data_IF_084114095465
#
_entry.id   IF_084114095465
#
_cell.length_a   1.000
_cell.length_b   1.000
_cell.length_c   1.000
_cell.angle_alpha   90.00
_cell.angle_beta   90.00
_cell.angle_gamma   90.00
#
_symmetry.space_group_name_H-M   'P 1'
#
loop_
_entity.id
_entity.type
_entity.pdbx_description
1 polymer ?
#
# COMPACT_ATOMS: atom_id res chain seq x y z
N UNK A 1 12.07 -8.61 -29.59
CA UNK A 1 12.35 -9.36 -28.35
C UNK A 1 12.81 -8.40 -27.60
N UNK A 2 11.52 -7.85 -26.28
CA UNK A 2 11.61 -7.35 -25.31
C UNK A 2 12.54 -8.01 -24.11
N UNK A 3 13.71 -7.82 -23.44
CA UNK A 3 13.82 -8.30 -22.64
C UNK A 3 12.90 -8.19 -21.50
N UNK A 4 11.61 -8.97 -21.25
CA UNK A 4 11.33 -8.61 -19.85
C UNK A 4 12.09 -8.30 -18.59
N UNK A 5 11.98 -7.35 -18.11
CA UNK A 5 12.77 -6.70 -16.63
C UNK A 5 12.13 -7.67 -16.05
N UNK A 6 12.73 -8.55 -15.28
CA UNK A 6 12.66 -10.06 -14.38
C UNK A 6 11.97 -8.85 -12.77
N UNK A 7 10.79 -9.65 -12.65
CA UNK A 7 10.15 -8.58 -11.39
C UNK A 7 11.88 -9.04 -10.44
N UNK A 8 12.08 -8.22 -9.40
CA UNK A 8 13.09 -7.89 -8.34
C UNK A 8 12.35 -8.87 -7.63
N UNK A 9 13.32 -9.91 -6.69
CA UNK A 9 12.70 -10.56 -6.09
C UNK A 9 13.10 -9.98 -4.45
N UNK A 10 12.12 -9.59 -3.65
CA UNK A 10 12.10 -9.17 -2.41
C UNK A 10 12.21 -9.88 -1.23
N UNK A 11 12.03 -11.16 -1.11
CA UNK A 11 11.87 -11.99 -0.60
C UNK A 11 12.00 -13.60 -0.68
N UNK A 12 12.80 -14.21 -0.11
CA UNK A 12 12.28 -15.85 -0.65
C UNK A 12 12.51 -16.54 0.43
N UNK A 13 11.76 -17.84 0.41
CA UNK A 13 11.67 -18.61 1.53
C UNK A 13 9.98 -19.52 1.52
N UNK A 14 9.69 -20.40 2.15
CA UNK A 14 8.21 -20.73 1.57
C UNK A 14 7.00 -20.52 2.38
N UNK A 15 5.57 -21.58 1.84
CA UNK A 15 4.38 -21.42 2.06
C UNK A 15 4.36 -22.56 2.43
N UNK A 16 3.92 -22.82 3.95
CA UNK A 16 3.68 -23.62 4.66
C UNK A 16 2.09 -23.76 5.38
N UNK A 17 1.86 -25.11 5.37
CA UNK A 17 0.59 -25.44 5.80
C UNK A 17 0.54 -27.23 6.08
N UNK A 18 0.06 -26.94 7.34
CA UNK A 18 0.25 -28.30 8.16
C UNK A 18 1.72 -28.52 7.56
N UNK A 19 1.49 -30.01 6.85
CA UNK A 19 3.08 -30.77 6.81
C UNK A 19 3.50 -30.31 5.30
N UNK A 20 2.72 -29.14 4.63
CA UNK A 20 3.04 -28.79 3.34
C UNK A 20 4.23 -27.77 3.16
N UNK A 21 5.37 -27.81 2.21
CA UNK A 21 6.18 -26.66 2.59
C UNK A 21 6.41 -26.69 1.06
N UNK A 22 5.79 -25.32 0.66
CA UNK A 22 5.95 -24.65 -0.77
C UNK A 22 7.57 -23.62 -1.32
N UNK A 23 8.85 -23.88 -2.14
CA UNK A 23 9.37 -22.82 -1.72
C UNK A 23 9.22 -22.01 -3.11
N UNK A 24 8.73 -20.65 -2.98
CA UNK A 24 8.44 -19.72 -3.50
C UNK A 24 9.53 -18.28 -3.27
N UNK A 25 9.20 -17.21 -4.15
CA UNK A 25 9.81 -16.07 -4.40
C UNK A 25 8.59 -14.52 -4.12
N UNK A 26 8.87 -13.57 -3.20
CA UNK A 26 8.18 -12.64 -3.38
C UNK A 26 8.26 -11.30 -4.45
N UNK A 27 7.82 -10.70 -5.13
CA UNK A 27 7.80 -9.42 -5.86
C UNK A 27 6.61 -8.59 -5.72
N UNK A 28 7.40 -7.37 -5.68
CA UNK A 28 6.23 -6.48 -5.41
C UNK A 28 5.48 -6.51 -6.57
N UNK A 29 4.01 -6.31 -6.45
CA UNK A 29 2.82 -6.44 -7.45
C UNK A 29 2.71 -4.96 -7.57
N UNK A 30 2.84 -4.15 -6.86
CA UNK A 30 2.56 -2.70 -7.60
C UNK A 30 4.23 -1.80 -7.52
N UNK A 31 4.38 -1.03 -8.34
CA UNK A 31 5.27 -0.13 -7.90
C UNK A 31 5.19 1.18 -8.13
N UNK A 32 5.85 2.44 -7.38
CA UNK A 32 5.87 3.57 -7.39
C UNK A 32 6.09 4.20 -8.46
N UNK A 33 5.33 4.87 -9.27
CA UNK A 33 5.22 5.99 -10.73
C UNK A 33 5.65 7.23 -10.40
N UNK A 34 5.65 7.68 -8.74
CA UNK A 34 6.05 8.96 -8.63
C UNK A 34 6.91 9.52 -9.55
N UNK A 35 7.06 11.42 -9.69
CA UNK A 35 8.34 11.81 -10.48
C UNK A 35 9.54 12.08 -9.11
N UNK A 36 10.63 11.39 -9.35
CA UNK A 36 11.84 12.09 -7.91
C UNK A 36 11.84 12.80 -8.22
N UNK A 37 11.76 13.83 -7.80
CA UNK A 37 12.24 15.50 -7.19
C UNK A 37 13.62 15.59 -6.56
N UNK A 38 14.94 15.88 -6.86
CA UNK A 38 15.66 16.34 -5.82
C UNK A 38 15.63 17.39 -5.72
N UNK A 39 15.97 17.94 -4.33
CA UNK A 39 16.11 18.96 -3.84
C UNK A 39 17.32 19.89 -3.76
N UNK A 40 17.32 20.77 -4.40
CA UNK A 40 18.64 21.69 -4.54
C UNK A 40 18.59 23.11 -3.97
N UNK A 41 19.91 23.29 -3.66
CA UNK A 41 20.13 24.52 -2.75
C UNK A 41 19.76 25.98 -3.78
N UNK A 42 18.71 27.08 -3.64
CA UNK A 42 18.42 27.72 -4.66
C UNK A 42 19.22 28.83 -5.41
N UNK A 43 20.49 29.06 -4.86
CA UNK A 43 21.86 29.87 -5.56
C UNK A 43 22.34 29.15 -6.43
N UNK A 44 23.14 27.91 -5.79
CA UNK A 44 24.24 26.71 -6.80
C UNK A 44 23.65 26.12 -7.15
N UNK A 45 22.05 25.54 -7.28
CA UNK A 45 21.60 24.44 -8.11
C UNK A 45 22.30 22.93 -7.89
N UNK A 46 22.61 22.85 -6.77
CA UNK A 46 23.49 21.89 -6.28
C UNK A 46 22.70 21.09 -5.36
N UNK A 47 22.98 19.54 -5.62
CA UNK A 47 21.79 18.68 -4.62
C UNK A 47 22.23 18.79 -2.79
N UNK A 48 21.28 19.20 -2.05
CA UNK A 48 21.37 19.25 -0.33
C UNK A 48 22.04 18.03 -0.26
N UNK A 49 22.84 17.76 0.83
CA UNK A 49 23.20 16.65 1.87
C UNK A 49 22.67 16.81 2.75
N UNK A 50 22.04 15.92 3.69
CA UNK A 50 21.53 15.32 4.72
C UNK A 50 21.84 15.22 5.94
N UNK A 51 22.64 15.74 6.74
CA UNK A 51 23.73 15.43 8.15
C UNK A 51 22.86 15.10 9.27
N UNK A 52 23.18 14.10 10.20
CA UNK A 52 22.31 13.62 11.85
C UNK A 52 23.12 14.54 12.52
N UNK A 53 22.79 15.00 12.93
CA UNK A 53 23.49 16.29 14.64
C UNK A 53 22.09 15.96 15.43
N UNK A 54 23.09 15.55 16.81
CA UNK A 54 22.89 15.51 17.78
C UNK A 54 23.00 16.83 18.65
N UNK A 55 21.51 17.04 18.87
CA UNK A 55 21.36 18.62 19.03
C UNK A 55 21.86 19.07 20.91
N UNK A 56 22.29 17.73 21.54
CA UNK A 56 22.62 18.05 22.72
C UNK A 56 23.90 18.11 23.04
N UNK A 57 24.86 17.86 22.19
CA UNK A 57 26.19 17.45 22.10
C UNK A 57 26.48 18.42 20.66
N UNK A 58 26.14 19.03 19.62
CA UNK A 58 26.25 19.76 18.42
C UNK A 58 27.03 18.63 17.74
N UNK A 59 27.17 17.77 17.79
CA UNK A 59 28.23 16.55 17.16
C UNK A 59 26.81 15.92 15.64
N UNK A 60 28.10 15.76 14.55
CA UNK A 60 27.74 15.00 13.68
C UNK A 60 27.58 13.69 14.27
N UNK A 61 26.57 12.82 13.68
CA UNK A 61 26.97 11.07 14.40
C UNK A 61 26.22 10.45 13.08
N UNK A 62 27.09 9.54 13.16
CA UNK A 62 27.17 8.17 11.97
C UNK A 62 26.06 7.15 12.54
N UNK A 63 25.84 6.75 11.54
CA UNK A 63 24.77 5.32 11.89
C UNK A 63 25.30 4.46 13.34
N UNK A 64 26.53 4.32 13.19
CA UNK A 64 27.19 3.61 14.41
C UNK A 64 27.01 4.54 15.62
N UNK A 65 26.71 5.60 15.65
CA UNK A 65 26.98 6.57 17.45
C UNK A 65 24.70 6.48 17.52
N UNK A 66 24.34 5.93 16.81
CA UNK A 66 22.72 5.91 16.81
C UNK A 66 22.17 4.58 17.62
N UNK A 67 21.64 4.64 18.99
CA UNK A 67 20.85 3.16 19.55
C UNK A 67 19.61 3.87 18.98
N UNK A 68 18.81 2.61 19.61
CA UNK A 68 17.40 2.71 19.46
C UNK A 68 16.60 2.99 20.91
N UNK A 69 16.36 3.77 21.50
CA UNK A 69 15.27 3.92 22.45
C UNK A 69 13.95 4.16 22.27
N UNK A 70 13.31 3.23 23.38
CA UNK A 70 11.72 3.26 23.60
C UNK A 70 11.24 4.20 24.58
N UNK A 71 10.76 5.27 24.41
CA UNK A 71 10.33 6.13 25.63
C UNK A 71 9.49 5.89 26.11
N UNK A 72 9.04 5.46 27.79
CA UNK A 72 7.70 5.21 28.21
C UNK A 72 7.73 6.07 29.14
N UNK A 73 8.28 7.00 29.43
CA UNK A 73 7.61 8.42 30.07
C UNK A 73 8.52 9.61 29.37
N UNK A 74 7.90 10.48 29.32
CA UNK A 74 8.47 11.73 28.97
C UNK A 74 9.71 12.07 29.40
N UNK A 75 10.77 12.51 28.03
CA UNK A 75 12.45 12.32 28.49
C UNK A 75 12.87 11.28 29.06
N UNK A 76 12.34 9.86 29.46
CA UNK A 76 12.98 8.34 29.66
C UNK A 76 13.09 7.67 28.62
N UNK A 77 14.24 6.79 28.62
CA UNK A 77 14.15 6.22 27.47
C UNK A 77 15.06 5.14 28.01
N UNK A 78 14.36 3.79 27.22
CA UNK A 78 14.56 2.32 27.46
C UNK A 78 15.55 2.07 26.11
N UNK A 79 16.80 2.01 26.49
CA UNK A 79 17.84 1.72 24.93
C UNK A 79 17.52 0.20 24.94
N UNK A 80 17.38 0.16 23.28
CA UNK A 80 17.50 -1.76 23.19
C UNK A 80 18.98 -1.46 21.59
N UNK A 81 19.67 -2.64 22.35
CA UNK A 81 20.77 -2.88 21.46
C UNK A 81 20.19 -3.88 20.48
N UNK A 82 21.27 -3.52 19.72
CA UNK A 82 21.02 -4.66 18.10
C UNK A 82 20.87 -6.37 18.69
N UNK A 83 21.74 -6.58 19.55
CA UNK A 83 21.44 -8.01 20.04
C UNK A 83 20.06 -7.91 20.86
N UNK A 84 19.61 -7.33 21.49
CA UNK A 84 18.54 -7.42 22.11
C UNK A 84 16.97 -7.50 20.97
N UNK A 85 17.32 -6.74 20.04
CA UNK A 85 16.28 -6.82 18.42
C UNK A 85 16.64 -8.26 17.97
N UNK A 86 17.98 -8.55 17.52
CA UNK A 86 18.48 -10.04 17.32
C UNK A 86 17.63 -10.94 17.67
N UNK A 87 17.41 -11.34 19.04
CA UNK A 87 17.26 -12.55 20.17
C UNK A 87 15.89 -12.92 19.41
N UNK A 88 14.94 -11.56 19.42
CA UNK A 88 13.62 -11.54 19.32
C UNK A 88 13.48 -12.11 17.84
N UNK A 89 14.22 -11.33 16.62
CA UNK A 89 14.65 -12.22 15.25
C UNK A 89 14.57 -13.75 14.87
N UNK A 90 15.73 -14.26 15.91
CA UNK A 90 16.30 -15.68 15.91
C UNK A 90 14.97 -16.61 16.39
N UNK A 91 14.31 -16.02 17.36
CA UNK A 91 13.24 -17.14 17.36
C UNK A 91 11.96 -16.99 16.76
N UNK A 92 12.02 -16.24 15.39
CA UNK A 92 11.12 -16.05 14.64
C UNK A 92 11.78 -16.66 13.28
N UNK A 93 12.89 -16.85 12.85
CA UNK A 93 13.67 -16.86 11.92
C UNK A 93 13.07 -17.68 10.89
N UNK A 94 11.98 -18.57 10.85
CA UNK A 94 11.39 -19.60 9.71
C UNK A 94 10.89 -18.18 8.31
N UNK A 95 11.86 -18.44 7.81
CA UNK A 95 11.37 -17.47 6.04
C UNK A 95 9.91 -18.35 5.51
N UNK A 96 9.12 -18.27 6.36
CA UNK A 96 7.39 -19.12 5.69
C UNK A 96 6.73 -18.15 6.12
N UNK A 97 5.48 -18.23 5.16
CA UNK A 97 4.19 -17.47 5.15
C UNK A 97 3.60 -18.72 5.38
N UNK A 98 3.13 -18.53 6.32
CA UNK A 98 2.37 -19.67 7.66
C UNK A 98 0.92 -19.79 7.15
N UNK A 99 0.34 -20.36 6.56
CA UNK A 99 -1.09 -20.34 6.14
C UNK A 99 -1.25 -21.14 7.64
N UNK A 100 -2.47 -20.41 8.45
CA UNK A 100 -3.20 -21.14 9.85
C UNK A 100 -4.72 -21.19 9.50
N UNK A 101 -4.82 -20.61 8.24
CA UNK A 101 -6.65 -21.28 8.04
C UNK A 101 -7.23 -20.99 6.31
N UNK A 102 -8.46 -21.34 6.02
CA UNK A 102 -8.93 -20.85 4.99
C UNK A 102 -9.86 -20.45 5.09
N UNK A 103 -10.15 -19.13 4.14
CA UNK A 103 -11.84 -18.34 4.53
C UNK A 103 -12.01 -17.76 3.24
N UNK A 104 -13.38 -17.37 3.21
CA UNK A 104 -13.91 -16.51 1.71
C UNK A 104 -13.08 -15.39 1.54
N UNK A 105 -12.90 -15.03 0.96
CA UNK A 105 -12.27 -13.79 0.21
C UNK A 105 -13.30 -12.23 0.77
N UNK A 106 -14.35 -12.64 0.49
CA UNK A 106 -15.92 -11.76 1.01
C UNK A 106 -15.49 -11.22 2.45
N UNK A 107 -15.07 -12.19 3.46
CA UNK A 107 -15.20 -12.13 4.99
C UNK A 107 -14.26 -10.80 4.99
N UNK A 108 -13.42 -10.65 4.65
CA UNK A 108 -12.25 -9.76 4.92
C UNK A 108 -12.65 -7.88 3.95
N UNK A 109 -12.98 -7.04 4.87
CA UNK A 109 -12.80 -5.71 4.35
C UNK A 109 -12.17 -5.08 3.98
N UNK A 110 -12.21 -4.49 2.89
CA UNK A 110 -11.08 -3.73 2.43
C UNK A 110 -10.21 -2.98 3.18
N UNK A 111 -10.59 -2.18 4.10
CA UNK A 111 -9.93 -1.39 4.90
C UNK A 111 -8.90 -2.50 5.36
N UNK A 112 -8.42 -3.52 5.37
CA UNK A 112 -7.39 -4.06 6.15
C UNK A 112 -6.24 -4.30 5.27
N UNK A 113 -6.68 -4.42 3.69
CA UNK A 113 -5.09 -4.44 2.33
C UNK A 113 -4.51 -3.22 2.89
N UNK A 114 -3.28 -3.68 2.88
CA UNK A 114 -2.24 -2.87 2.66
C UNK A 114 -1.46 -3.13 1.22
N UNK A 115 -0.79 -4.13 1.09
CA UNK A 115 0.67 -4.29 0.42
C UNK A 115 0.22 -5.52 -0.24
N UNK A 116 0.12 -6.05 -1.67
CA UNK A 116 0.51 -6.67 -2.59
C UNK A 116 1.55 -7.17 -3.16
N UNK A 117 1.84 -8.30 -2.87
CA UNK A 117 2.98 -9.28 -3.82
C UNK A 117 2.69 -10.33 -4.75
N UNK A 118 3.38 -10.29 -5.76
CA UNK A 118 3.31 -11.62 -6.79
C UNK A 118 4.05 -12.82 -5.58
N UNK A 119 3.34 -13.67 -6.06
CA UNK A 119 4.27 -15.13 -5.20
C UNK A 119 4.66 -15.70 -6.78
N UNK A 120 6.15 -16.27 -7.17
CA UNK A 120 6.03 -17.25 -8.21
C UNK A 120 7.04 -18.45 -6.86
N UNK A 121 6.94 -19.75 -8.28
CA UNK A 121 7.59 -21.14 -7.40
C UNK A 121 9.01 -20.67 -7.55
N UNK A 122 10.00 -20.92 -6.64
CA UNK A 122 11.55 -21.46 -6.39
C UNK A 122 11.66 -22.43 -6.78
N UNK A 123 13.06 -23.10 -7.08
CA UNK A 123 13.23 -24.32 -7.24
C UNK A 123 12.87 -25.66 -6.84
N UNK A 124 12.40 -26.07 -6.77
CA UNK A 124 11.71 -27.36 -6.69
C UNK A 124 10.30 -27.37 -6.32
N UNK A 125 9.90 -26.17 -6.35
CA UNK A 125 8.35 -26.10 -5.57
C UNK A 125 7.54 -25.77 -6.92
N UNK A 126 8.00 -26.14 -7.96
CA UNK A 126 6.22 -25.70 -9.12
C UNK A 126 5.88 -26.67 -8.78
N UNK A 127 5.43 -28.15 -9.10
CA UNK A 127 4.44 -28.66 -8.60
C UNK A 127 3.45 -28.77 -7.56
N UNK A 128 4.26 -28.21 -6.14
CA UNK A 128 3.15 -28.23 -5.26
C UNK A 128 3.03 -26.50 -5.21
N UNK A 129 3.26 -25.49 -5.80
CA UNK A 129 2.77 -24.24 -5.94
C UNK A 129 1.60 -24.35 -7.08
N UNK A 130 1.80 -25.19 -8.14
CA UNK A 130 0.79 -25.58 -9.13
C UNK A 130 -0.80 -25.96 -8.29
N UNK A 131 -0.01 -27.02 -7.97
CA UNK A 131 -1.30 -27.75 -6.64
C UNK A 131 -2.08 -26.56 -5.77
N UNK A 132 -1.52 -26.09 -5.10
CA UNK A 132 -2.24 -24.95 -4.09
C UNK A 132 -2.32 -23.92 -5.27
N UNK A 133 -2.17 -23.53 -6.05
CA UNK A 133 -2.75 -22.25 -7.12
C UNK A 133 -4.12 -22.84 -8.03
N UNK A 134 -4.14 -24.05 -7.72
CA UNK A 134 -5.94 -25.02 -8.39
C UNK A 134 -6.45 -25.13 -7.29
N UNK A 135 -5.95 -25.35 -6.15
CA UNK A 135 -6.86 -25.64 -5.33
C UNK A 135 -7.63 -24.63 -4.78
N UNK A 136 -6.71 -23.42 -4.34
CA UNK A 136 -7.26 -22.45 -4.31
C UNK A 136 -8.40 -21.32 -5.61
N UNK A 137 -7.82 -21.72 -6.36
CA UNK A 137 -8.87 -21.53 -7.70
C UNK A 137 -10.16 -22.32 -7.80
N UNK A 138 -9.83 -23.51 -7.15
CA UNK A 138 -11.42 -24.10 -7.42
C UNK A 138 -12.23 -24.56 -6.62
N UNK A 139 -11.86 -23.75 -5.15
CA UNK A 139 -12.16 -23.88 -4.05
C UNK A 139 -13.20 -22.51 -3.73
N UNK A 140 -12.68 -21.40 -4.29
CA UNK A 140 -12.82 -19.83 -3.97
C UNK A 140 -12.60 -19.48 -2.59
N UNK A 141 -11.38 -20.41 -2.09
CA UNK A 141 -10.79 -19.96 -0.59
C UNK A 141 -9.31 -18.81 -0.97
N UNK A 142 -9.48 -18.57 0.25
CA UNK A 142 -7.99 -17.43 0.56
C UNK A 142 -7.33 -18.44 1.43
N UNK A 143 -5.87 -18.47 1.79
CA UNK A 143 -5.36 -18.68 2.95
C UNK A 143 -5.05 -17.51 4.01
N UNK A 144 -5.41 -17.67 4.81
CA UNK A 144 -4.85 -16.56 6.27
C UNK A 144 -3.60 -17.01 6.51
N UNK A 145 -2.50 -16.28 6.98
CA UNK A 145 -1.32 -16.43 6.74
C UNK A 145 -0.28 -15.53 7.74
N UNK A 146 0.14 -15.97 8.34
CA UNK A 146 1.78 -15.04 9.12
C UNK A 146 2.73 -14.98 8.28
N UNK A 147 3.33 -13.63 8.21
CA UNK A 147 4.68 -13.66 7.49
C UNK A 147 5.44 -12.72 7.82
N UNK A 148 6.83 -13.01 8.16
CA UNK A 148 7.76 -12.56 8.59
C UNK A 148 8.67 -11.44 7.54
N UNK A 149 8.53 -9.90 7.31
CA UNK A 149 9.45 -9.06 6.51
C UNK A 149 10.08 -7.87 7.13
N UNK A 150 11.43 -7.98 6.82
CA UNK A 150 12.02 -7.02 7.37
C UNK A 150 12.24 -6.87 8.96
N UNK A 151 12.53 -7.98 9.32
CA UNK A 151 11.73 -8.24 11.10
C UNK A 151 10.85 -7.78 11.36
N UNK A 152 9.53 -7.82 10.75
CA UNK A 152 8.06 -7.34 11.46
C UNK A 152 7.30 -8.90 10.60
N UNK A 153 6.58 -8.79 11.66
CA UNK A 153 5.66 -9.98 11.63
C UNK A 153 3.98 -9.28 11.15
N UNK A 154 3.67 -9.85 9.77
CA UNK A 154 2.70 -9.23 9.24
C UNK A 154 1.59 -10.34 9.27
N UNK A 155 0.58 -10.22 9.39
CA UNK A 155 -0.64 -10.61 9.10
C UNK A 155 -0.90 -10.31 7.44
N UNK A 156 -1.45 -11.94 6.61
CA UNK A 156 -1.35 -12.00 5.44
C UNK A 156 -2.40 -12.69 4.61
N UNK A 157 -2.96 -12.75 3.49
CA UNK A 157 -3.94 -13.36 2.50
C UNK A 157 -2.92 -13.98 1.32
N UNK A 158 -3.12 -15.44 1.06
CA UNK A 158 -2.56 -16.00 -0.33
C UNK A 158 -4.42 -16.27 -0.77
N UNK A 159 -3.78 -16.11 -2.29
CA UNK A 159 -4.88 -15.62 -3.28
C UNK A 159 -4.53 -16.33 -4.08
N UNK A 160 -5.32 -16.93 -5.20
CA UNK A 160 -5.63 -17.09 -6.95
C UNK A 160 -5.85 -15.73 -7.38
N UNK A 161 -4.94 -15.05 -8.29
CA UNK A 161 -4.77 -14.19 -9.31
C UNK A 161 -4.51 -14.44 -10.44
N UNK A 162 -5.49 -14.27 -11.51
CA UNK A 162 -5.05 -14.97 -13.25
C UNK A 162 -4.90 -16.07 -13.43
N UNK A 163 -2.99 -16.19 -13.19
CA UNK A 163 -2.25 -17.68 -13.61
C UNK A 163 -1.85 -17.36 -12.77
N UNK A 164 -1.46 -17.02 -11.54
CA UNK A 164 -0.81 -17.08 -10.48
C UNK A 164 -0.98 -16.92 -8.99
N UNK A 165 -0.18 -16.94 -8.15
CA UNK A 165 -0.29 -16.61 -6.33
C UNK A 165 -0.31 -15.01 -6.32
N UNK A 166 -1.01 -14.73 -5.57
CA UNK A 166 -0.79 -13.50 -4.83
C UNK A 166 -0.56 -13.43 -3.16
N UNK A 167 -0.20 -12.78 -2.48
CA UNK A 167 0.22 -12.63 -1.32
C UNK A 167 -0.19 -10.87 -0.61
N UNK A 168 -1.25 -10.80 -0.12
CA UNK A 168 -1.71 -9.43 0.17
C UNK A 168 -1.05 -8.97 1.91
N UNK A 169 -0.89 -8.54 2.30
CA UNK A 169 0.18 -8.28 4.05
C UNK A 169 -1.75 -7.22 4.25
N UNK A 170 -2.03 -7.44 5.12
CA UNK A 170 -3.46 -7.22 6.12
C UNK A 170 -3.52 -6.23 7.42
N UNK A 171 -3.78 -5.75 7.66
CA UNK A 171 -3.60 -4.70 8.90
C UNK A 171 -3.82 -5.73 10.04
N UNK A 172 -3.15 -5.79 11.12
CA UNK A 172 -3.90 -6.38 12.39
C UNK A 172 -4.99 -5.66 13.03
N UNK A 173 -6.30 -6.20 13.41
CA UNK A 173 -7.39 -5.52 14.61
C UNK A 173 -7.45 -4.50 14.89
N UNK A 174 -5.95 -4.53 15.70
CA UNK A 174 -5.99 -2.87 16.61
C UNK A 174 -5.23 -2.02 15.49
N UNK A 175 -4.82 -2.58 14.37
CA UNK A 175 -4.37 -0.92 13.73
C UNK A 175 -5.64 -0.59 12.81
N UNK A 176 -7.05 -1.10 12.63
CA UNK A 176 -7.65 -0.45 12.12
C UNK A 176 -8.87 0.01 13.43
N UNK A 177 -8.77 1.67 12.71
CA UNK A 177 -9.54 2.20 13.70
C UNK A 177 -11.33 2.20 13.81
N UNK A 178 -12.01 2.41 15.27
CA UNK A 178 -13.38 2.50 15.35
C UNK A 178 -14.07 3.28 14.10
N UNK A 179 -14.59 3.27 12.89
CA UNK A 179 -15.71 4.24 12.79
C UNK A 179 -16.56 5.03 13.41
N UNK A 180 -16.84 4.50 14.76
CA UNK A 180 -17.48 5.66 15.94
C UNK A 180 -16.37 6.82 16.36
N UNK A 181 -15.09 6.66 16.07
CA UNK A 181 -14.14 7.98 16.32
C UNK A 181 -14.09 8.93 15.38
N UNK A 182 -14.70 8.67 14.19
CA UNK A 182 -15.26 9.51 13.11
C UNK A 182 -15.84 10.64 13.52
N UNK A 183 -15.46 11.86 13.30
CA UNK A 183 -16.14 13.22 14.20
C UNK A 183 -17.49 13.72 13.36
N UNK A 184 -18.77 14.39 13.62
CA UNK A 184 -19.40 14.39 13.09
C UNK A 184 -19.96 13.78 12.09
N UNK A 185 -20.46 12.54 12.52
CA UNK A 185 -21.11 11.78 11.42
C UNK A 185 -23.00 11.24 12.12
N UNK A 186 -23.41 12.08 11.01
CA UNK A 186 -24.77 12.17 11.77
C UNK A 186 -25.30 10.61 12.38
N UNK A 187 -26.07 10.51 13.49
CA UNK A 187 -26.32 9.48 13.79
C UNK A 187 -28.04 8.94 13.07
N UNK A 188 -28.59 10.17 13.05
CA UNK A 188 -29.88 10.50 12.13
C UNK A 188 -30.05 11.17 11.13
N UNK A 189 -30.82 10.82 10.14
CA UNK A 189 -31.02 11.34 8.85
C UNK A 189 -32.27 12.25 8.99
N UNK A 190 -32.67 13.08 8.81
CA UNK A 190 -34.00 13.49 8.35
C UNK A 190 -34.34 13.46 6.67
N UNK A 191 -33.72 12.06 6.35
CA UNK A 191 -33.88 12.21 4.61
C UNK A 191 -35.18 12.19 4.22
N UNK A 192 -35.25 13.48 3.22
CA UNK A 192 -36.65 12.84 2.51
C UNK A 192 -36.84 12.40 0.67
N UNK A 193 -37.53 11.15 1.07
CA UNK A 193 -37.38 9.68 0.56
C UNK A 193 -37.83 10.25 -0.98
N UNK A 194 -37.94 11.33 -1.67
CA UNK A 194 -37.91 11.75 -3.14
C UNK A 194 -35.90 12.08 -3.31
N UNK A 195 -35.50 12.92 -2.29
CA UNK A 195 -33.95 12.95 -2.48
C UNK A 195 -33.62 12.11 -2.75
N UNK A 196 -33.73 10.58 -1.78
CA UNK A 196 -33.04 9.48 -1.77
C UNK A 196 -33.16 9.08 -3.24
N UNK A 197 -34.09 8.63 -3.54
CA UNK A 197 -34.57 8.19 -4.47
C UNK A 197 -34.14 8.77 -6.12
N UNK A 198 -33.68 10.13 -6.30
CA UNK A 198 -33.25 10.76 -6.57
C UNK A 198 -31.98 10.78 -7.06
N UNK A 199 -31.03 10.47 -5.61
CA UNK A 199 -29.89 10.29 -5.27
C UNK A 199 -29.59 8.80 -6.20
N UNK A 200 -29.91 7.79 -5.84
CA UNK A 200 -30.42 6.68 -6.20
C UNK A 200 -30.22 6.15 -7.57
N UNK A 201 -31.06 6.95 -8.44
CA UNK A 201 -30.85 7.31 -10.21
C UNK A 201 -29.56 7.73 -10.44
N UNK A 202 -29.37 9.20 -10.31
CA UNK A 202 -27.81 9.06 -10.69
C UNK A 202 -26.59 8.35 -10.06
N UNK A 203 -27.22 7.63 -9.13
CA UNK A 203 -25.90 6.45 -9.22
C UNK A 203 -26.06 5.57 -10.05
N UNK A 204 -27.06 4.82 -10.36
CA UNK A 204 -27.52 4.06 -11.31
C UNK A 204 -27.21 4.60 -12.88
N UNK A 205 -27.38 5.40 -13.08
CA UNK A 205 -27.13 6.25 -14.18
C UNK A 205 -25.62 6.39 -14.64
N UNK A 206 -24.48 6.31 -13.41
CA UNK A 206 -23.29 6.86 -13.45
C UNK A 206 -22.87 5.08 -12.73
N UNK A 207 -23.19 4.20 -12.81
CA UNK A 207 -22.76 3.09 -12.65
C UNK A 207 -21.90 2.55 -13.87
N UNK A 208 -20.80 1.99 -14.03
CA UNK A 208 -20.32 1.48 -14.94
C UNK A 208 -19.21 0.57 -14.55
N UNK A 209 -18.99 -0.25 -15.76
CA UNK A 209 -17.82 -1.21 -15.14
C UNK A 209 -16.36 -0.90 -14.91
N UNK A 210 -15.88 -1.19 -14.42
CA UNK A 210 -14.57 -0.89 -13.37
C UNK A 210 -13.52 -1.20 -14.74
N UNK A 211 -12.83 -0.38 -15.68
CA UNK A 211 -11.98 -0.08 -16.00
C UNK A 211 -10.17 0.23 -16.07
N UNK A 212 -9.72 -0.17 -15.98
CA UNK A 212 -8.58 0.83 -15.33
C UNK A 212 -7.71 1.66 -16.23
N UNK A 213 -7.41 1.15 -17.48
CA UNK A 213 -7.64 1.72 -18.37
C UNK A 213 -7.47 3.58 -18.45
N UNK A 214 -9.11 3.46 -18.12
CA UNK A 214 -9.67 4.91 -18.46
C UNK A 214 -9.05 5.61 -17.48
N UNK A 215 -8.79 5.68 -16.52
CA UNK A 215 -8.39 6.42 -15.30
C UNK A 215 -6.32 6.49 -15.44
N UNK A 216 -6.15 7.85 -15.68
CA UNK A 216 -4.93 8.38 -15.58
C UNK A 216 -4.45 9.48 -14.67
N UNK A 217 -3.56 9.34 -14.11
CA UNK A 217 -2.83 10.49 -13.03
C UNK A 217 -2.78 11.39 -14.16
N UNK A 218 -3.47 12.61 -13.87
CA UNK A 218 -3.18 13.60 -14.74
C UNK A 218 -2.17 14.80 -14.07
N UNK A 219 -1.59 15.06 -13.02
CA UNK A 219 -0.74 15.26 -12.35
C UNK A 219 0.29 14.84 -12.65
N UNK A 220 0.88 13.67 -12.86
CA UNK A 220 1.95 12.77 -13.43
C UNK A 220 2.35 13.36 -14.65
N UNK A 221 1.17 13.38 -15.72
CA UNK A 221 1.50 13.92 -16.99
C UNK A 221 1.63 15.31 -17.57
N UNK A 222 0.74 16.00 -16.44
CA UNK A 222 1.29 17.79 -16.48
C UNK A 222 3.02 17.92 -15.97
N UNK A 223 2.81 17.25 -14.87
CA UNK A 223 4.12 17.53 -14.46
C UNK A 223 5.50 16.95 -15.48
N UNK A 224 5.50 16.10 -15.72
CA UNK A 224 6.17 15.56 -16.77
C UNK A 224 6.65 16.71 -18.59
N UNK A 225 5.29 17.09 -18.70
CA UNK A 225 5.06 18.01 -19.86
C UNK A 225 5.58 19.28 -19.28
N UNK A 226 5.61 19.72 -18.04
CA UNK A 226 6.41 21.33 -17.70
C UNK A 226 7.66 20.44 -17.73
N UNK A 227 8.42 19.34 -16.97
CA UNK A 227 9.54 19.58 -17.39
C UNK A 227 9.98 19.12 -18.63
N UNK A 228 9.60 19.06 -19.51
CA UNK A 228 10.41 18.87 -20.93
C UNK A 228 10.13 20.12 -21.76
N UNK A 229 9.16 21.01 -21.36
CA UNK A 229 9.31 22.33 -22.10
C UNK A 229 10.00 23.20 -20.99
N UNK A 230 10.27 23.25 -19.75
CA UNK A 230 11.65 23.56 -19.11
C UNK A 230 12.74 23.56 -19.76
N UNK A 231 13.16 22.03 -20.22
CA UNK A 231 14.20 21.35 -20.45
C UNK A 231 14.16 21.81 -21.91
N UNK A 232 13.55 22.61 -22.32
CA UNK A 232 13.75 22.91 -23.79
C UNK A 232 13.99 24.61 -23.73
N UNK A 233 13.63 25.04 -22.73
CA UNK A 233 13.91 26.02 -22.32
C UNK A 233 12.85 27.22 -22.74
N UNK A 234 11.75 26.63 -23.09
CA UNK A 234 10.25 27.32 -22.83
C UNK A 234 9.93 27.81 -22.11
N UNK A 235 9.09 29.17 -21.75
CA UNK A 235 9.16 29.78 -20.86
C UNK A 235 7.41 29.33 -20.80
N UNK A 236 7.59 28.50 -19.49
CA UNK A 236 6.04 28.15 -18.93
C UNK A 236 4.91 29.22 -18.68
N UNK A 237 3.88 29.08 -19.52
CA UNK A 237 2.65 29.85 -19.38
C UNK A 237 1.89 28.79 -17.95
N UNK A 238 2.09 29.82 -16.92
CA UNK A 238 1.18 29.23 -15.80
C UNK A 238 0.01 28.55 -16.28
N UNK A 239 -0.83 27.50 -15.56
CA UNK A 239 -2.12 27.33 -15.45
C UNK A 239 -2.89 27.97 -14.99
N UNK A 240 -3.64 28.65 -15.97
CA UNK A 240 -5.22 28.76 -15.32
C UNK A 240 -5.55 28.31 -13.83
N UNK A 241 -5.68 28.90 -13.12
CA UNK A 241 -6.46 28.88 -11.76
C UNK A 241 -7.82 27.66 -12.04
N UNK A 242 -8.28 26.14 -11.93
CA UNK A 242 -9.25 25.66 -12.20
C UNK A 242 -10.46 26.89 -11.56
N UNK A 243 -11.44 26.81 -12.51
CA UNK A 243 -12.73 27.94 -11.95
C UNK A 243 -13.44 27.44 -10.54
N UNK A 244 -13.25 27.88 -9.63
CA UNK A 244 -13.99 27.51 -8.42
C UNK A 244 -15.74 27.03 -9.43
N UNK A 245 -15.87 25.73 -8.64
CA UNK A 245 -17.17 25.63 -9.30
C UNK A 245 -18.04 26.06 -7.67
N UNK A 246 -18.81 26.88 -8.17
CA UNK A 246 -19.89 27.70 -7.32
C UNK A 246 -20.70 26.55 -6.23
N UNK A 247 -20.51 26.19 -5.20
CA UNK A 247 -21.04 25.39 -4.07
C UNK A 247 -22.63 25.38 -4.45
N UNK A 248 -23.22 24.57 -4.87
CA UNK A 248 -24.41 24.83 -5.05
C UNK A 248 -25.46 24.48 -3.63
N UNK A 249 -25.62 25.56 -2.86
CA UNK A 249 -26.69 25.49 -1.55
C UNK A 249 -27.31 24.40 -1.41
N UNK A 250 -28.30 24.00 -2.20
CA UNK A 250 -29.33 23.59 -2.45
C UNK A 250 -29.20 22.00 -3.22
N UNK A 251 -29.14 21.13 -2.26
CA UNK A 251 -29.04 19.50 -2.97
C UNK A 251 -29.49 18.89 -3.97
N UNK A 252 -30.84 19.43 -3.74
CA UNK A 252 -32.09 18.90 -5.16
C UNK A 252 -31.58 19.95 -6.44
N UNK A 253 -31.19 20.96 -6.75
CA UNK A 253 -30.81 21.92 -7.41
C UNK A 253 -29.62 21.08 -8.21
N UNK A 254 -28.83 20.51 -7.44
CA UNK A 254 -27.80 20.08 -7.61
C UNK A 254 -28.01 18.59 -8.84
N UNK A 255 -28.55 17.99 -7.63
CA UNK A 255 -29.22 16.65 -8.03
C UNK A 255 -29.94 16.73 -9.64
N UNK A 256 -30.75 17.33 -9.45
CA UNK A 256 -31.41 17.56 -10.70
C UNK A 256 -31.06 18.46 -11.96
N UNK A 257 -30.10 18.86 -11.92
CA UNK A 257 -29.02 19.60 -13.00
C UNK A 257 -28.28 18.44 -12.88
N UNK A 258 -27.85 17.56 -12.51
CA UNK A 258 -27.19 16.13 -12.92
C UNK A 258 -27.83 15.00 -13.57
N UNK A 259 -28.40 15.28 -13.79
CA UNK A 259 -29.89 14.37 -14.66
C UNK A 259 -30.12 14.71 -15.93
#
# INVERSE_FOLDING_TARGET
>A
MSRGDDMHTMWKGTISFGLVNIPVKLHSATENKDIPLKNLHKECQSPIKYEKVCPACDKEVTNDDIVKGFEYTTNKFVILEDEDLQSIRDEKQEKSVEIMDFIDLKEIDPIYFDRTYFLSPNEGGGKAYTLLREALKETEKIGLAKITIRSKEHLAVVRFYENTLVMETIHWPDEVRDYKDVPNVPEETGLIEKELETAKLLIEQLTTAFEPTKYKDEYRSALLELIEQKKQGKEVATAKEPKKKDNVTDLMEALEKSL
#
